data_IF_228519423292
#
_entry.id   IF_228519423292
#
_cell.length_a   1.000
_cell.length_b   1.000
_cell.length_c   1.000
_cell.angle_alpha   90.00
_cell.angle_beta   90.00
_cell.angle_gamma   90.00
#
_symmetry.space_group_name_H-M   'P 1'
#
loop_
_entity.id
_entity.type
_entity.pdbx_description
1 polymer ?
#
# COMPACT_ATOMS: atom_id res chain seq x y z
N UNK A 1 -54.97 -28.25 31.81
CA UNK A 1 -54.55 -26.76 31.00
C UNK A 1 -53.20 -26.99 30.95
N UNK A 2 -52.67 -27.03 30.04
CA UNK A 2 -51.50 -27.11 29.61
C UNK A 2 -50.85 -25.83 29.00
N UNK A 3 -50.30 -25.22 29.49
CA UNK A 3 -49.52 -23.80 29.43
C UNK A 3 -48.66 -24.05 28.77
N UNK A 4 -48.23 -23.97 27.18
CA UNK A 4 -47.28 -23.72 26.30
C UNK A 4 -46.59 -22.55 26.74
N UNK A 5 -45.05 -22.67 27.41
CA UNK A 5 -44.70 -21.24 27.30
C UNK A 5 -43.90 -21.73 26.35
N UNK A 6 -44.26 -20.26 24.89
CA UNK A 6 -43.50 -20.40 23.97
C UNK A 6 -42.18 -19.47 23.97
N UNK A 7 -41.48 -19.96 24.27
CA UNK A 7 -39.79 -19.39 24.62
C UNK A 7 -39.51 -18.82 22.93
N UNK A 8 -39.46 -17.98 22.73
CA UNK A 8 -39.21 -16.58 21.27
C UNK A 8 -37.12 -16.81 22.07
N UNK A 9 -36.47 -17.28 21.43
CA UNK A 9 -35.26 -17.12 21.35
C UNK A 9 -35.14 -16.19 20.24
N UNK A 10 -34.73 -14.94 20.43
CA UNK A 10 -34.24 -13.58 20.49
C UNK A 10 -32.53 -13.73 19.69
N UNK A 11 -32.06 -14.62 18.54
CA UNK A 11 -30.91 -14.58 18.10
C UNK A 11 -30.31 -13.43 17.80
N UNK A 12 -30.07 -12.79 18.91
CA UNK A 12 -29.14 -11.05 19.03
C UNK A 12 -27.72 -11.92 17.88
N UNK A 13 -28.29 -11.65 16.34
CA UNK A 13 -26.33 -11.57 15.33
C UNK A 13 -26.03 -10.55 15.36
N UNK A 14 -24.98 -10.72 16.14
CA UNK A 14 -24.20 -9.31 16.87
C UNK A 14 -23.36 -9.45 15.30
N UNK A 15 -23.88 -8.67 14.15
CA UNK A 15 -23.26 -8.46 13.07
C UNK A 15 -22.24 -7.59 13.58
N UNK A 16 -20.71 -8.47 13.39
CA UNK A 16 -19.51 -7.87 13.50
C UNK A 16 -19.11 -7.03 12.44
N UNK A 17 -19.68 -5.68 12.88
CA UNK A 17 -19.10 -4.14 12.31
C UNK A 17 -17.69 -4.60 11.86
N UNK A 18 -17.14 -4.83 10.69
CA UNK A 18 -15.75 -4.28 9.92
C UNK A 18 -15.30 -2.63 10.35
N UNK A 19 -14.59 -2.51 10.99
CA UNK A 19 -14.36 -1.23 11.37
C UNK A 19 -13.73 -0.60 9.99
N UNK A 20 -14.36 -0.37 9.07
CA UNK A 20 -13.31 0.69 8.01
C UNK A 20 -13.51 2.12 8.35
N UNK A 21 -12.79 2.00 9.80
CA UNK A 21 -11.92 2.98 10.35
C UNK A 21 -11.29 3.36 9.15
N UNK A 22 -10.83 4.95 9.17
CA UNK A 22 -9.66 5.50 8.41
C UNK A 22 -8.78 4.91 8.35
N UNK A 23 -8.18 4.76 7.24
CA UNK A 23 -6.71 3.65 7.48
C UNK A 23 -5.58 4.60 8.01
N UNK A 24 -4.98 4.51 9.27
CA UNK A 24 -3.77 5.40 9.59
C UNK A 24 -3.31 5.78 8.85
N UNK A 25 -3.27 7.04 9.35
CA UNK A 25 -2.19 8.27 8.77
C UNK A 25 -1.04 7.54 7.97
N UNK A 26 -0.31 7.88 6.88
CA UNK A 26 0.82 7.16 6.79
C UNK A 26 1.91 7.95 7.58
N UNK A 27 2.53 6.55 7.98
CA UNK A 27 3.89 7.20 8.78
C UNK A 27 4.82 8.48 7.99
N UNK A 28 5.24 9.17 8.48
CA UNK A 28 6.68 10.11 7.76
C UNK A 28 7.46 9.49 6.76
N UNK A 29 7.49 9.37 5.65
CA UNK A 29 8.95 8.56 5.52
C UNK A 29 9.45 8.92 5.88
N UNK A 30 10.88 8.07 5.69
CA UNK A 30 11.92 8.24 6.29
C UNK A 30 13.18 8.35 5.03
N UNK A 31 13.58 9.70 5.01
CA UNK A 31 14.15 10.20 3.68
C UNK A 31 15.76 9.23 3.67
N UNK A 32 16.36 9.45 4.50
CA UNK A 32 17.39 8.90 4.75
C UNK A 32 17.47 7.48 4.48
N UNK A 33 17.22 6.23 4.89
CA UNK A 33 16.94 5.49 4.61
C UNK A 33 16.15 5.06 3.16
N UNK A 34 15.27 5.94 2.68
CA UNK A 34 14.44 5.56 0.92
C UNK A 34 16.18 5.92 0.54
N UNK A 35 16.74 7.12 0.45
CA UNK A 35 18.29 7.31 -0.37
C UNK A 35 18.43 6.19 0.03
N UNK A 36 18.96 5.82 1.17
CA UNK A 36 20.11 4.93 0.98
C UNK A 36 19.41 3.33 0.09
N UNK A 37 18.48 3.00 0.87
CA UNK A 37 17.28 1.86 -0.79
C UNK A 37 17.98 2.59 -1.87
N UNK A 38 17.24 3.30 -2.48
CA UNK A 38 17.89 3.75 -3.81
C UNK A 38 19.15 3.61 -3.95
N UNK A 39 19.57 4.05 -3.90
CA UNK A 39 21.60 4.05 -4.29
C UNK A 39 22.06 3.23 -3.80
N UNK A 40 21.17 1.58 -3.26
CA UNK A 40 22.16 0.30 -3.37
C UNK A 40 21.17 -0.24 -4.42
N UNK A 41 19.83 -0.12 -4.79
CA UNK A 41 19.04 -1.16 -5.65
C UNK A 41 18.94 -0.25 -7.08
N UNK A 42 18.21 1.20 -6.92
CA UNK A 42 17.52 1.72 -8.08
C UNK A 42 18.91 2.47 -9.04
N UNK A 43 19.78 3.13 -8.11
CA UNK A 43 20.76 4.07 -8.42
C UNK A 43 21.33 3.47 -9.73
N UNK A 44 22.16 2.50 -10.14
CA UNK A 44 22.58 1.30 -10.98
C UNK A 44 22.16 1.72 -12.56
N UNK A 45 21.04 1.76 -12.24
CA UNK A 45 19.67 1.84 -13.85
C UNK A 45 19.61 3.46 -13.91
N UNK A 46 18.73 4.10 -13.00
CA UNK A 46 18.38 5.37 -13.01
C UNK A 46 19.36 6.69 -12.40
N UNK A 47 20.52 5.87 -12.13
CA UNK A 47 21.29 7.28 -11.71
C UNK A 47 21.18 7.76 -10.44
N UNK A 48 22.23 8.19 -9.76
CA UNK A 48 22.13 8.39 -8.15
C UNK A 48 21.12 9.75 -7.66
N UNK A 49 21.18 10.50 -8.82
CA UNK A 49 20.47 11.73 -8.98
C UNK A 49 18.79 11.42 -9.30
N UNK A 50 18.49 10.13 -9.99
CA UNK A 50 17.36 9.88 -10.33
C UNK A 50 17.07 10.38 -11.91
N UNK A 51 17.76 11.14 -12.52
CA UNK A 51 17.48 11.74 -13.96
C UNK A 51 17.67 10.53 -14.90
N UNK A 52 18.26 9.80 -14.70
CA UNK A 52 19.16 8.21 -15.94
C UNK A 52 19.97 9.33 -16.55
N UNK A 53 20.65 8.44 -17.28
CA UNK A 53 21.51 8.74 -18.50
C UNK A 53 21.24 8.15 -19.55
N UNK A 54 20.37 7.30 -19.39
CA UNK A 54 20.13 6.43 -20.78
C UNK A 54 18.44 6.54 -21.16
N UNK A 55 18.46 6.39 -22.54
CA UNK A 55 16.96 6.29 -22.58
C UNK A 55 15.97 5.06 -22.41
N UNK A 56 16.63 3.73 -22.49
CA UNK A 56 16.24 2.76 -21.71
C UNK A 56 15.35 2.85 -20.70
N UNK A 57 16.36 3.95 -19.74
CA UNK A 57 15.73 3.99 -18.10
C UNK A 57 15.39 4.71 -18.12
N UNK A 58 14.00 4.91 -17.65
CA UNK A 58 13.06 6.05 -17.42
C UNK A 58 13.52 6.89 -16.22
N UNK A 59 13.35 8.29 -16.17
CA UNK A 59 13.75 9.62 -15.39
C UNK A 59 12.73 9.54 -14.20
N UNK A 60 13.26 9.08 -13.04
CA UNK A 60 12.81 8.89 -11.60
C UNK A 60 12.45 10.31 -10.91
N UNK A 61 13.41 11.18 -11.40
CA UNK A 61 13.18 12.65 -10.76
C UNK A 61 12.06 13.05 -10.71
N UNK A 62 11.87 14.17 -10.02
CA UNK A 62 10.68 14.93 -10.71
C UNK A 62 9.02 14.15 -10.47
N UNK A 63 8.97 12.67 -10.52
CA UNK A 63 7.95 12.33 -10.90
C UNK A 63 6.93 12.67 -9.49
N UNK A 64 5.54 12.23 -9.19
CA UNK A 64 4.76 12.57 -8.41
C UNK A 64 5.05 11.29 -7.63
N UNK A 65 5.26 11.51 -6.10
CA UNK A 65 5.80 10.51 -4.97
C UNK A 65 4.87 9.01 -5.21
N UNK A 66 3.49 9.69 -4.97
CA UNK A 66 2.43 8.70 -5.45
C UNK A 66 2.31 7.87 -6.54
N UNK A 67 2.86 8.07 -7.03
CA UNK A 67 2.50 7.89 -8.73
C UNK A 67 3.97 6.52 -8.43
N UNK A 68 5.20 7.02 -7.81
CA UNK A 68 6.34 5.92 -7.86
C UNK A 68 5.74 4.73 -7.07
N UNK A 69 5.33 5.56 -5.27
CA UNK A 69 5.06 4.27 -5.10
C UNK A 69 3.56 2.97 -5.57
N UNK A 70 3.00 3.72 -6.15
CA UNK A 70 2.01 2.74 -6.69
C UNK A 70 2.51 2.03 -7.32
N UNK A 71 3.83 2.39 -8.62
CA UNK A 71 4.09 1.50 -9.75
C UNK A 71 5.22 0.44 -8.80
N UNK A 72 6.22 0.68 -7.91
CA UNK A 72 6.53 0.01 -6.96
C UNK A 72 5.77 -0.86 -6.02
N UNK A 73 4.47 -0.88 -6.11
CA UNK A 73 3.34 -1.58 -5.51
C UNK A 73 3.18 -2.81 -6.19
N UNK A 74 2.78 -2.28 -8.10
CA UNK A 74 2.13 -2.82 -8.57
C UNK A 74 3.43 -3.89 -9.51
N UNK A 75 4.50 -3.35 -9.26
CA UNK A 75 5.40 -4.81 -9.85
C UNK A 75 6.08 -5.58 -8.69
N UNK A 76 6.10 -5.09 -7.56
CA UNK A 76 6.08 -6.12 -6.24
C UNK A 76 5.15 -7.10 -6.06
N UNK A 77 3.47 -6.87 -6.61
CA UNK A 77 1.97 -7.56 -6.37
C UNK A 77 2.85 -8.49 -7.82
N UNK A 78 3.13 -8.54 -9.21
CA UNK A 78 3.10 -8.91 -10.10
C UNK A 78 2.08 -8.37 -10.83
N UNK A 79 1.02 -7.21 -10.53
CA UNK A 79 0.35 -6.30 -11.92
C UNK A 79 0.88 -5.68 -12.62
N UNK A 80 2.32 -5.51 -12.67
CA UNK A 80 2.91 -4.62 -13.43
C UNK A 80 4.20 -5.18 -13.91
N UNK A 81 4.31 -5.45 -15.05
CA UNK A 81 5.62 -6.85 -15.38
C UNK A 81 6.79 -5.28 -15.73
N UNK A 82 7.87 -6.03 -15.35
CA UNK A 82 9.42 -5.33 -16.02
C UNK A 82 9.74 -5.56 -17.49
#
# INVERSE_FOLDING_TARGET
MKSIVSFLMVALIAGSALANGPAPAAAKPDLAKGEASFGAVCAACHAADGNSTTPVNPKLAQQHPEYLVKQLQEFKSGKRAN
#
